data_IF_411220412984
#
_entry.id   IF_411220412984
#
_cell.length_a   1.000
_cell.length_b   1.000
_cell.length_c   1.000
_cell.angle_alpha   90.00
_cell.angle_beta   90.00
_cell.angle_gamma   90.00
#
_symmetry.space_group_name_H-M   'P 1'
#
loop_
_entity.id
_entity.type
_entity.pdbx_description
1 polymer ?
#
# COMPACT_ATOMS: atom_id res chain seq x y z
N UNK A 1 6.58 -18.64 -3.88
CA UNK A 1 7.26 -17.81 -1.85
C UNK A 1 6.87 -16.32 -1.61
N UNK A 2 7.20 -15.62 -3.09
CA UNK A 2 7.59 -14.05 -2.61
C UNK A 2 6.21 -13.54 -2.90
N UNK A 3 5.03 -13.68 -3.90
CA UNK A 3 3.34 -13.25 -4.13
C UNK A 3 2.63 -13.25 -3.15
N UNK A 4 2.86 -14.37 -2.19
CA UNK A 4 1.89 -14.88 -1.49
C UNK A 4 2.10 -13.93 -0.21
N UNK A 5 3.71 -13.54 0.24
CA UNK A 5 3.95 -12.90 1.41
C UNK A 5 3.63 -10.88 1.03
N UNK A 6 3.65 -10.68 -0.11
CA UNK A 6 3.34 -9.44 -0.63
C UNK A 6 1.84 -9.10 -0.52
N UNK A 7 1.08 -10.03 -0.80
CA UNK A 7 -0.33 -9.93 -1.07
C UNK A 7 -0.74 -10.37 0.59
N UNK A 8 -0.01 -10.74 1.22
CA UNK A 8 -0.62 -11.41 3.12
C UNK A 8 -0.17 -9.55 3.50
N UNK A 9 1.08 -8.98 3.28
CA UNK A 9 1.54 -8.02 3.76
C UNK A 9 0.75 -7.04 3.51
N UNK A 10 0.33 -6.79 2.40
CA UNK A 10 -0.77 -5.78 1.95
C UNK A 10 -2.25 -6.01 2.49
N UNK A 11 -2.50 -6.87 2.99
CA UNK A 11 -3.80 -7.45 3.21
C UNK A 11 -4.13 -6.69 4.48
N UNK A 12 -2.64 -7.20 5.59
CA UNK A 12 -2.35 -6.78 7.01
C UNK A 12 -1.99 -5.51 7.52
N UNK A 13 -1.14 -5.10 6.33
CA UNK A 13 -1.09 -3.84 6.58
C UNK A 13 -2.51 -2.79 6.19
N UNK A 14 -3.36 -3.04 5.42
CA UNK A 14 -4.23 -1.92 5.31
C UNK A 14 -5.80 -2.36 6.50
N UNK A 15 -5.31 -3.48 7.22
CA UNK A 15 -6.67 -3.83 7.99
C UNK A 15 -5.64 -2.87 9.09
N UNK A 16 -4.61 -2.82 9.35
CA UNK A 16 -3.92 -2.13 10.60
C UNK A 16 -3.86 -0.90 10.64
N UNK A 17 -4.18 -0.13 9.06
CA UNK A 17 -3.78 0.90 9.00
C UNK A 17 -5.15 1.83 9.35
N UNK A 18 -6.57 0.70 8.93
CA UNK A 18 -8.07 1.04 9.66
C UNK A 18 -8.23 0.92 10.97
N UNK A 19 -7.31 -0.27 11.52
CA UNK A 19 -7.33 -0.25 12.69
C UNK A 19 -6.93 1.31 13.66
N UNK A 20 -5.55 1.79 13.29
CA UNK A 20 -5.06 3.11 13.69
C UNK A 20 -5.48 3.86 13.42
N UNK A 21 -5.73 4.67 11.97
CA UNK A 21 -7.23 5.40 11.75
C UNK A 21 -7.97 5.28 13.22
N UNK A 22 -9.17 4.18 13.82
CA UNK A 22 -9.91 3.96 14.26
C UNK A 22 -9.75 4.31 15.78
N UNK A 23 -8.90 3.84 15.96
CA UNK A 23 -7.83 4.27 17.47
C UNK A 23 -7.51 6.08 17.93
N UNK A 24 -6.89 6.46 16.42
CA UNK A 24 -6.97 7.90 16.68
C UNK A 24 -7.80 8.60 17.39
N UNK A 25 -7.78 9.22 18.25
CA UNK A 25 -8.89 10.08 19.03
C UNK A 25 -9.76 9.19 20.22
N UNK A 26 -9.08 8.51 20.54
CA UNK A 26 -10.12 7.10 21.07
C UNK A 26 -8.50 6.46 22.43
N UNK A 27 -8.16 6.21 21.72
CA UNK A 27 -6.92 5.68 22.70
C UNK A 27 -5.56 5.90 21.72
N UNK A 28 -4.77 7.11 21.70
CA UNK A 28 -3.63 7.33 21.36
C UNK A 28 -2.43 6.68 21.60
N UNK A 29 -2.33 6.57 22.94
CA UNK A 29 -1.54 4.98 23.44
C UNK A 29 -1.48 3.63 22.05
N UNK A 30 -2.82 3.25 22.00
CA UNK A 30 -2.58 2.55 20.85
C UNK A 30 -2.67 2.39 19.32
N UNK A 31 -3.38 3.57 19.53
CA UNK A 31 -3.04 4.22 18.11
C UNK A 31 -1.32 4.48 18.00
N UNK A 32 -0.62 4.95 18.32
CA UNK A 32 0.91 5.11 18.25
C UNK A 32 1.35 3.30 18.14
N UNK A 33 1.07 2.72 18.78
CA UNK A 33 1.61 1.13 18.42
C UNK A 33 0.92 0.87 17.24
N UNK A 34 0.11 0.79 17.16
CA UNK A 34 -0.57 0.42 15.65
C UNK A 34 0.23 0.89 14.65
N UNK A 35 0.04 1.99 14.50
CA UNK A 35 1.17 3.07 13.72
C UNK A 35 2.35 2.70 13.58
N UNK A 36 3.29 2.47 14.18
CA UNK A 36 4.59 2.19 14.51
C UNK A 36 4.51 0.45 13.78
N UNK A 37 3.62 -0.19 13.70
CA UNK A 37 3.42 -1.75 13.20
C UNK A 37 3.26 -2.05 11.63
N UNK A 38 2.34 -0.42 11.66
CA UNK A 38 1.91 -0.55 9.74
C UNK A 38 3.22 -0.09 9.00
N UNK A 39 3.85 0.72 9.74
CA UNK A 39 5.04 1.22 9.02
C UNK A 39 6.39 0.01 8.57
N UNK A 40 6.22 -0.60 9.78
CA UNK A 40 7.07 -2.07 9.30
C UNK A 40 6.73 -2.56 8.07
N UNK A 41 4.64 -3.20 8.16
CA UNK A 41 4.54 -3.64 7.15
C UNK A 41 4.48 -3.35 5.54
N UNK A 42 4.44 -1.15 5.84
CA UNK A 42 4.88 -0.77 4.51
C UNK A 42 6.57 -1.44 3.74
N UNK A 43 7.64 -1.41 4.59
CA UNK A 43 8.88 -1.69 4.51
C UNK A 43 8.46 -3.06 3.93
N UNK A 44 8.01 -3.97 4.43
CA UNK A 44 7.99 -5.18 3.98
C UNK A 44 6.78 -5.52 2.64
N UNK A 45 6.29 -4.76 2.43
CA UNK A 45 5.41 -4.36 1.25
C UNK A 45 6.54 -3.63 0.00
N UNK A 46 7.29 -2.95 0.55
CA UNK A 46 8.37 -2.35 -0.48
C UNK A 46 9.25 -2.88 -0.81
N UNK A 47 9.97 -4.01 -0.10
CA UNK A 47 11.12 -4.94 -0.24
C UNK A 47 10.98 -5.98 -0.76
N UNK A 48 9.21 -6.49 -0.73
CA UNK A 48 8.89 -7.88 -1.58
C UNK A 48 8.10 -7.42 -2.48
N UNK A 49 7.60 -6.15 -2.64
CA UNK A 49 7.39 -5.44 -4.09
C UNK A 49 8.59 -5.20 -5.43
N UNK A 50 9.64 -4.72 -4.84
CA UNK A 50 10.85 -4.75 -5.68
C UNK A 50 11.34 -6.22 -6.12
N UNK A 51 11.64 -7.50 -4.96
CA UNK A 51 12.09 -8.39 -5.21
C UNK A 51 10.44 -8.82 -6.80
N UNK A 52 9.49 -9.10 -6.25
CA UNK A 52 8.79 -9.31 -7.47
C UNK A 52 8.78 -8.59 -8.47
N UNK A 53 9.10 -7.15 -8.84
CA UNK A 53 9.56 -6.63 -10.46
C UNK A 53 11.07 -7.26 -10.59
N UNK A 54 11.64 -7.62 -9.70
CA UNK A 54 13.25 -8.14 -10.34
C UNK A 54 13.44 -9.32 -11.12
N UNK A 55 12.43 -10.10 -9.96
CA UNK A 55 12.24 -11.56 -10.36
C UNK A 55 11.12 -11.57 -12.14
N UNK A 56 10.00 -10.85 -11.76
CA UNK A 56 8.89 -10.56 -13.17
C UNK A 56 8.80 -9.74 -14.22
N UNK A 57 8.90 -8.52 -13.09
CA UNK A 57 9.06 -7.48 -14.16
C UNK A 57 9.87 -7.73 -14.96
N UNK A 58 11.64 -7.52 -14.87
CA UNK A 58 12.29 -8.04 -15.69
C UNK A 58 12.59 -8.20 -16.77
N UNK A 59 11.52 -9.80 -16.72
CA UNK A 59 11.34 -10.77 -17.93
C UNK A 59 10.58 -10.79 -18.74
N UNK A 60 9.63 -9.65 -18.73
CA UNK A 60 8.61 -9.15 -19.91
C UNK A 60 8.52 -7.85 -20.91
N UNK A 61 9.16 -8.83 -21.89
CA UNK A 61 9.66 -7.52 -23.06
C UNK A 61 8.47 -6.48 -23.16
N UNK A 62 8.29 -5.06 -23.22
CA UNK A 62 7.14 -4.41 -23.42
C UNK A 62 6.31 -3.70 -22.57
N UNK A 63 6.11 -4.17 -21.12
CA UNK A 63 5.50 -3.84 -20.24
C UNK A 63 6.87 -3.44 -18.83
N UNK A 64 7.65 -3.04 -19.46
CA UNK A 64 8.41 -2.45 -18.03
C UNK A 64 8.22 -0.95 -17.50
N UNK A 65 7.84 0.03 -18.33
CA UNK A 65 6.95 0.99 -18.38
C UNK A 65 5.92 1.04 -17.25
N UNK A 66 4.96 0.13 -17.43
CA UNK A 66 3.64 -0.06 -16.55
C UNK A 66 4.25 -0.54 -15.50
N UNK A 67 4.86 -1.86 -15.12
CA UNK A 67 5.34 -2.34 -14.04
C UNK A 67 6.16 -1.14 -13.19
N UNK A 68 7.05 -0.70 -13.70
CA UNK A 68 7.40 0.53 -13.01
C UNK A 68 6.78 2.17 -12.49
N UNK A 69 5.20 2.17 -13.56
CA UNK A 69 4.19 2.69 -12.90
C UNK A 69 3.50 2.21 -11.68
N UNK A 70 3.31 0.59 -11.73
CA UNK A 70 2.81 -0.18 -10.87
C UNK A 70 3.24 0.25 -9.19
N UNK A 71 5.12 -0.01 -9.28
CA UNK A 71 5.69 0.09 -8.58
C UNK A 71 5.95 1.89 -7.52
N UNK A 72 5.31 2.76 -8.24
CA UNK A 72 5.20 4.25 -8.22
C UNK A 72 4.21 4.16 -7.39
N UNK A 73 3.12 3.54 -8.44
CA UNK A 73 1.42 3.95 -7.41
C UNK A 73 0.90 3.22 -6.21
N UNK A 74 2.01 2.08 -6.49
CA UNK A 74 1.76 1.03 -4.42
C UNK A 74 2.68 2.08 -3.48
N UNK A 75 4.14 2.73 -3.66
CA UNK A 75 4.75 4.01 -2.77
C UNK A 75 3.93 4.85 -2.71
N UNK A 76 3.03 5.84 -3.54
CA UNK A 76 1.51 6.44 -3.81
C UNK A 76 0.89 6.31 -2.95
N UNK A 77 0.38 4.51 -2.55
CA UNK A 77 -0.79 4.27 -1.29
C UNK A 77 -0.44 4.27 -0.09
N UNK A 78 1.15 3.48 0.18
CA UNK A 78 1.52 3.90 1.26
C UNK A 78 1.67 5.40 1.52
N UNK A 79 2.14 6.25 0.89
CA UNK A 79 2.49 7.67 1.08
C UNK A 79 1.16 8.10 1.54
N UNK A 80 0.07 7.57 0.94
CA UNK A 80 -1.24 8.65 1.31
C UNK A 80 -2.00 7.88 2.53
N UNK A 81 -1.16 6.62 2.89
CA UNK A 81 -1.97 5.61 4.68
C UNK A 81 -1.22 6.64 5.53
N UNK A 82 0.26 6.91 5.19
CA UNK A 82 0.76 7.58 6.62
C UNK A 82 0.78 8.71 6.43
N UNK A 83 0.26 9.90 5.32
CA UNK A 83 -0.15 11.25 5.39
C UNK A 83 -1.74 11.17 6.13
N UNK A 84 -2.65 10.21 5.86
CA UNK A 84 -3.92 10.02 7.03
C UNK A 84 -3.56 9.95 8.35
N UNK A 85 -2.70 9.13 8.29
CA UNK A 85 -2.72 8.86 9.88
C UNK A 85 -1.82 10.13 10.77
N UNK A 86 -0.93 10.35 10.40
CA UNK A 86 0.12 11.88 10.54
C UNK A 86 -1.35 13.03 10.37
N UNK A 87 -2.21 13.00 9.55
CA UNK A 87 -2.94 14.41 9.66
C UNK A 87 -3.86 13.87 10.76
N UNK A 88 -4.26 13.12 11.01
CA UNK A 88 -5.16 12.79 12.12
C UNK A 88 -4.51 12.82 13.64
N UNK A 89 -3.42 12.46 13.72
CA UNK A 89 -3.22 13.01 14.96
C UNK A 89 -2.37 14.17 14.74
N UNK A 90 -2.33 14.93 14.36
CA UNK A 90 -2.74 16.50 14.13
C UNK A 90 -3.64 17.22 14.03
N UNK A 91 -4.65 16.52 14.41
CA UNK A 91 -6.44 16.82 14.30
C UNK A 91 -6.42 18.17 12.97
N UNK A 92 -5.57 17.86 11.78
CA UNK A 92 -6.14 18.49 10.73
C UNK A 92 -7.21 17.74 9.49
N UNK A 93 -7.62 18.28 8.89
CA UNK A 93 -8.51 17.98 8.06
C UNK A 93 -7.86 16.94 7.31
N UNK A 94 -8.67 15.76 7.12
CA UNK A 94 -8.04 13.95 6.51
C UNK A 94 -8.58 14.18 5.17
N UNK A 95 -10.03 15.00 5.28
CA UNK A 95 -10.87 14.08 3.97
C UNK A 95 -10.21 14.16 2.72
N UNK A 96 -9.63 15.20 1.67
CA UNK A 96 -8.70 15.31 0.70
C UNK A 96 -7.48 14.23 0.49
N UNK A 97 -7.22 14.08 1.66
CA UNK A 97 -5.87 13.05 1.49
C UNK A 97 -6.58 11.87 1.41
N UNK A 98 -7.24 11.24 1.97
CA UNK A 98 -8.51 9.99 2.36
C UNK A 98 -9.28 9.74 0.92
N UNK A 99 -9.76 11.13 0.42
CA UNK A 99 -10.23 10.49 -1.49
C UNK A 99 -8.84 10.39 -1.90
N UNK A 100 -7.83 11.09 -1.98
CA UNK A 100 -6.40 10.78 -2.87
C UNK A 100 -5.79 9.07 -2.73
N UNK A 101 -5.96 8.91 -1.17
CA UNK A 101 -5.55 7.42 -1.10
C UNK A 101 -6.60 6.72 -1.74
N UNK A 102 -7.87 6.68 -1.64
CA UNK A 102 -8.69 5.95 -2.35
C UNK A 102 -8.85 5.68 -3.87
N UNK A 103 -8.60 7.37 -4.60
CA UNK A 103 -8.38 7.30 -5.94
C UNK A 103 -6.92 6.54 -6.39
N UNK A 104 -6.33 6.63 -5.83
CA UNK A 104 -4.56 5.86 -6.03
C UNK A 104 -4.80 4.39 -5.77
N UNK A 105 -5.14 4.13 -5.03
CA UNK A 105 -5.59 2.65 -4.80
C UNK A 105 -6.42 1.88 -5.61
N UNK A 106 -7.23 2.62 -5.99
CA UNK A 106 -8.41 2.39 -7.31
C UNK A 106 -7.59 2.09 -8.51
N UNK A 107 -6.58 3.04 -8.99
CA UNK A 107 -5.79 3.29 -9.86
C UNK A 107 -4.79 2.16 -10.07
N UNK A 108 -3.35 1.38 -8.84
CA UNK A 108 -3.02 0.88 -8.54
C UNK A 108 -3.67 -0.83 -8.82
N UNK A 109 -4.60 -0.79 -8.13
CA UNK A 109 -5.30 -1.94 -8.29
C UNK A 109 -5.90 -2.21 -9.69
N UNK A 110 -6.36 -0.99 -10.55
CA UNK A 110 -6.93 -0.84 -11.97
C UNK A 110 -5.38 -1.24 -12.79
N UNK A 111 -4.68 -0.83 -12.53
CA UNK A 111 -3.23 -1.48 -13.40
C UNK A 111 -2.83 -2.57 -13.04
N UNK A 112 -2.70 -3.13 -11.71
CA UNK A 112 -2.43 -4.46 -11.53
C UNK A 112 -3.29 -5.39 -12.02
N UNK A 113 -4.02 -5.03 -12.38
CA UNK A 113 -5.17 -6.26 -13.27
C UNK A 113 -5.36 -6.20 -14.77
N UNK A 114 -4.70 -5.05 -15.04
CA UNK A 114 -4.28 -4.69 -16.49
C UNK A 114 -3.21 -5.47 -17.23
N UNK A 115 -2.36 -5.33 -16.42
CA UNK A 115 -0.56 -6.32 -16.36
C UNK A 115 -0.86 -8.02 -16.57
N UNK A 116 -0.10 -8.14 -17.49
CA UNK A 116 -0.73 -9.86 -17.85
C UNK A 116 -0.31 -10.44 -16.58
N UNK A 117 0.86 -10.67 -15.49
CA UNK A 117 1.16 -10.95 -14.01
C UNK A 117 -0.36 -10.88 -13.18
N UNK A 118 -1.17 -9.77 -13.28
CA UNK A 118 -2.15 -9.03 -12.36
C UNK A 118 -2.25 -10.37 -11.80
N UNK A 119 -3.49 -11.19 -12.07
CA UNK A 119 -4.11 -12.04 -12.30
C UNK A 119 -4.47 -13.64 -12.87
N UNK A 120 -4.28 -14.05 -12.89
CA UNK A 120 -4.55 -15.71 -13.35
C UNK A 120 -5.53 -15.86 -12.29
N UNK A 121 -6.96 -15.66 -12.88
CA UNK A 121 -8.12 -16.05 -12.10
C UNK A 121 -8.25 -17.38 -12.87
N UNK A 122 -7.83 -18.43 -12.54
CA UNK A 122 -7.59 -20.11 -12.60
C UNK A 122 -6.62 -19.86 -14.23
#
# INVERSE_FOLDING_TARGET
>A
MGTHLHITAWVLGIILFFVAFALAGKNDKGAKIVHMIVRLFYLIIIATGVELYVRTGMKIPGYGGEYVGKMILGILVIGFMEMVLVRKKKGKSVTGVFIGFIVVAIVTILLGLRLPIGFHIF
#
